data_IF_867325846298
#
_entry.id   IF_867325846298
#
_cell.length_a   1.000
_cell.length_b   1.000
_cell.length_c   1.000
_cell.angle_alpha   90.00
_cell.angle_beta   90.00
_cell.angle_gamma   90.00
#
_symmetry.space_group_name_H-M   'P 1'
#
loop_
_entity.id
_entity.type
_entity.pdbx_description
1 polymer ?
#
# COMPACT_ATOMS: atom_id res chain seq x y z
N UNK A 1 77.37 -50.90 3.99
CA UNK A 1 76.28 -51.94 4.09
C UNK A 1 74.49 -50.82 4.04
N UNK A 2 74.17 -51.78 2.99
CA UNK A 2 72.58 -51.00 2.66
C UNK A 2 71.57 -51.60 3.51
N UNK A 3 70.97 -50.63 4.17
CA UNK A 3 69.69 -50.98 5.07
C UNK A 3 68.16 -50.45 3.77
N UNK A 4 67.81 -51.97 3.43
CA UNK A 4 66.63 -51.57 2.51
C UNK A 4 65.43 -51.37 3.93
N UNK A 5 64.81 -49.96 3.98
CA UNK A 5 63.33 -49.89 4.59
C UNK A 5 62.16 -50.17 3.70
N UNK A 6 61.48 -51.03 4.09
CA UNK A 6 59.87 -51.77 3.27
C UNK A 6 58.81 -51.00 4.14
N UNK A 7 58.58 -50.09 3.19
CA UNK A 7 57.28 -49.17 3.36
C UNK A 7 55.83 -50.03 3.43
N UNK A 8 55.41 -50.09 4.04
CA UNK A 8 54.00 -50.77 3.87
C UNK A 8 52.80 -49.74 3.89
N UNK A 9 52.21 -49.23 2.62
CA UNK A 9 51.58 -48.86 2.57
C UNK A 9 49.74 -48.77 2.86
N UNK A 10 49.36 -48.34 3.77
CA UNK A 10 48.10 -48.92 4.95
C UNK A 10 46.92 -47.95 3.33
N UNK A 11 46.27 -49.04 2.76
CA UNK A 11 44.76 -48.13 1.91
C UNK A 11 43.77 -48.17 2.73
N UNK A 12 43.66 -47.28 3.22
CA UNK A 12 42.53 -46.96 4.35
C UNK A 12 41.32 -47.01 3.05
N UNK A 13 40.03 -47.53 2.84
CA UNK A 13 38.65 -47.82 2.20
C UNK A 13 38.22 -46.66 3.37
N UNK A 14 37.63 -45.80 2.85
CA UNK A 14 36.71 -44.98 3.66
C UNK A 14 35.38 -45.22 2.81
N UNK A 15 34.52 -45.88 3.62
CA UNK A 15 33.18 -45.93 2.78
C UNK A 15 32.63 -45.10 3.49
N UNK A 16 32.26 -43.88 2.09
CA UNK A 16 31.14 -42.87 2.40
C UNK A 16 29.84 -43.45 2.59
N UNK A 17 29.10 -43.94 3.86
CA UNK A 17 27.36 -43.96 3.70
C UNK A 17 26.62 -43.02 3.76
N UNK A 18 26.38 -42.35 2.15
CA UNK A 18 25.39 -41.20 1.76
C UNK A 18 24.10 -41.31 2.65
N UNK A 19 23.96 -40.97 3.97
CA UNK A 19 22.81 -40.78 4.34
C UNK A 19 21.51 -40.03 3.99
N UNK A 20 20.85 -40.59 2.57
CA UNK A 20 20.17 -40.01 2.05
C UNK A 20 18.42 -39.33 3.19
N UNK A 21 18.89 -38.26 3.63
CA UNK A 21 18.12 -37.33 4.67
C UNK A 21 16.29 -37.40 3.00
N UNK A 22 15.73 -38.06 4.16
CA UNK A 22 14.44 -37.62 3.58
C UNK A 22 13.90 -36.83 4.23
N UNK A 23 13.43 -35.95 3.42
CA UNK A 23 12.99 -34.32 3.50
C UNK A 23 11.38 -35.08 3.27
N UNK A 24 10.89 -34.98 5.28
CA UNK A 24 9.68 -34.95 5.17
C UNK A 24 8.92 -33.74 4.78
N UNK A 25 8.28 -34.02 3.47
CA UNK A 25 7.32 -33.28 2.56
C UNK A 25 6.17 -32.98 4.02
N UNK A 26 6.17 -31.57 4.28
CA UNK A 26 5.10 -31.64 5.04
C UNK A 26 3.96 -31.22 4.17
N UNK A 27 2.72 -32.12 4.34
CA UNK A 27 1.64 -31.72 3.81
C UNK A 27 1.15 -30.92 4.49
N UNK A 28 1.14 -29.72 3.61
CA UNK A 28 0.43 -28.69 4.04
C UNK A 28 -1.17 -28.99 4.21
N UNK A 29 -2.16 -28.68 5.19
CA UNK A 29 -3.57 -29.21 5.24
C UNK A 29 -3.81 -28.61 4.05
N UNK A 30 -4.68 -29.59 3.86
CA UNK A 30 -5.34 -29.52 2.17
C UNK A 30 -6.32 -27.80 2.64
N UNK A 31 -5.79 -26.81 2.05
CA UNK A 31 -6.68 -25.52 2.23
C UNK A 31 -8.01 -25.63 1.52
N UNK A 32 -9.03 -25.95 2.44
CA UNK A 32 -10.29 -25.34 2.23
C UNK A 32 -10.19 -24.62 1.87
N UNK A 33 -10.81 -23.70 1.00
CA UNK A 33 -11.24 -22.50 0.57
C UNK A 33 -11.76 -21.93 1.23
N UNK A 34 -11.19 -21.04 2.00
CA UNK A 34 -11.36 -20.02 3.16
C UNK A 34 -12.08 -19.00 2.66
N UNK A 35 -13.73 -19.18 2.97
CA UNK A 35 -14.70 -17.99 2.75
C UNK A 35 -13.97 -16.18 2.73
N UNK A 36 -13.51 -15.65 2.51
CA UNK A 36 -12.73 -14.50 2.45
C UNK A 36 -13.49 -13.59 3.67
N UNK A 37 -13.14 -12.96 4.38
CA UNK A 37 -13.72 -11.55 5.06
C UNK A 37 -14.37 -10.64 4.14
N UNK A 38 -15.05 -9.70 4.87
CA UNK A 38 -15.40 -8.74 3.83
C UNK A 38 -14.17 -7.46 4.16
N UNK A 39 -13.64 -7.24 4.96
CA UNK A 39 -12.34 -6.85 5.22
C UNK A 39 -10.83 -7.49 3.92
N UNK A 40 -11.13 -8.69 3.79
CA UNK A 40 -10.13 -9.56 2.77
C UNK A 40 -10.89 -9.08 1.53
N UNK A 41 -11.48 -9.07 1.05
CA UNK A 41 -12.57 -8.88 0.14
C UNK A 41 -12.24 -7.15 -0.28
N UNK A 42 -12.11 -6.46 0.13
CA UNK A 42 -12.42 -4.94 0.39
C UNK A 42 -10.72 -4.83 0.25
N UNK A 43 -9.78 -5.23 0.99
CA UNK A 43 -8.49 -5.06 0.63
C UNK A 43 -7.96 -5.87 -0.50
N UNK A 44 -8.31 -6.96 -1.46
CA UNK A 44 -8.38 -7.59 -2.54
C UNK A 44 -8.70 -6.52 -3.94
N UNK A 45 -9.66 -5.91 -3.63
CA UNK A 45 -10.12 -4.63 -4.45
C UNK A 45 -9.61 -3.67 -4.28
N UNK A 46 -9.30 -3.27 -3.38
CA UNK A 46 -7.78 -2.07 -3.38
C UNK A 46 -6.56 -2.11 -3.60
N UNK A 47 -6.01 -3.76 -4.08
CA UNK A 47 -5.04 -3.93 -4.51
C UNK A 47 -4.87 -3.94 -6.04
N UNK A 48 -6.04 -3.91 -6.50
CA UNK A 48 -6.42 -4.30 -8.21
C UNK A 48 -6.20 -3.01 -8.73
N UNK A 49 -6.26 -1.76 -8.13
CA UNK A 49 -5.69 -0.50 -8.10
C UNK A 49 -4.48 -0.31 -7.71
N UNK A 50 -3.34 -1.49 -7.85
CA UNK A 50 -1.96 -1.05 -7.65
C UNK A 50 -1.26 -0.81 -9.67
N UNK A 51 -0.51 0.57 -9.57
CA UNK A 51 -0.67 1.05 -10.66
C UNK A 51 0.03 2.46 -10.39
N UNK A 52 -0.13 3.38 -11.86
CA UNK A 52 -0.01 5.04 -11.06
C UNK A 52 -1.30 5.57 -12.35
N UNK A 53 -1.80 6.42 -11.21
CA UNK A 53 -2.85 7.12 -12.05
C UNK A 53 -2.60 8.56 -11.97
N UNK A 54 -3.41 9.60 -12.97
CA UNK A 54 -3.69 11.11 -13.09
C UNK A 54 -4.94 10.49 -13.45
N UNK A 55 -5.21 12.42 -12.59
CA UNK A 55 -6.61 12.97 -13.17
C UNK A 55 -6.63 14.36 -12.51
N UNK A 56 -7.68 15.00 -13.03
CA UNK A 56 -8.12 16.54 -11.89
C UNK A 56 -8.60 16.44 -10.48
N UNK A 57 -8.36 17.48 -9.99
CA UNK A 57 -8.88 17.76 -8.78
C UNK A 57 -10.21 18.42 -8.15
N UNK A 58 -11.30 17.93 -7.70
CA UNK A 58 -12.10 19.16 -7.32
C UNK A 58 -12.07 19.14 -6.74
N UNK A 59 -11.72 20.50 -5.68
CA UNK A 59 -11.52 21.06 -4.44
C UNK A 59 -13.14 21.79 -4.10
N UNK A 60 -13.42 21.84 -3.07
CA UNK A 60 -14.49 22.10 -2.10
C UNK A 60 -13.63 23.69 -2.13
N UNK A 61 -15.14 24.63 -1.61
CA UNK A 61 -14.41 25.99 -1.62
C UNK A 61 -12.92 26.83 -0.15
N UNK A 62 -12.80 25.30 0.85
CA UNK A 62 -12.17 25.70 1.96
C UNK A 62 -10.78 24.88 1.36
N UNK A 63 -11.06 23.53 1.04
CA UNK A 63 -9.97 23.55 0.18
C UNK A 63 -8.94 24.29 -0.66
N UNK A 64 -9.77 24.96 -1.29
CA UNK A 64 -9.34 25.32 -2.37
C UNK A 64 -8.84 27.02 -2.04
N UNK A 65 -9.11 27.50 -0.63
CA UNK A 65 -9.10 28.47 -0.26
C UNK A 65 -7.51 28.39 0.35
N UNK A 66 -6.89 27.00 0.98
CA UNK A 66 -6.00 26.95 1.76
C UNK A 66 -4.92 26.11 1.22
N UNK A 67 -5.16 26.01 0.17
CA UNK A 67 -4.01 25.17 -0.75
C UNK A 67 -3.90 26.09 -2.57
N UNK A 68 -3.68 27.34 -2.33
CA UNK A 68 -3.79 28.11 -3.07
C UNK A 68 -2.16 27.78 -3.85
N UNK A 69 -2.24 27.43 -5.24
CA UNK A 69 -1.56 27.27 -6.00
C UNK A 69 -1.12 25.75 -6.27
N UNK A 70 -1.86 24.84 -5.83
CA UNK A 70 -2.19 23.34 -5.99
C UNK A 70 -2.27 23.48 -7.53
N UNK A 71 -1.75 22.04 -7.89
CA UNK A 71 -2.13 21.52 -9.54
C UNK A 71 -3.28 21.20 -9.21
N UNK A 72 -3.74 21.47 -10.61
CA UNK A 72 -5.48 21.23 -10.75
C UNK A 72 -5.18 19.60 -11.07
N UNK A 73 -4.48 18.97 -11.14
CA UNK A 73 -4.02 17.48 -11.97
C UNK A 73 -3.31 16.92 -10.26
N UNK A 74 -3.34 15.75 -10.42
CA UNK A 74 -2.71 15.20 -9.56
C UNK A 74 -2.16 13.55 -9.85
N UNK A 75 -0.72 13.17 -9.50
CA UNK A 75 -0.46 11.83 -9.70
C UNK A 75 -0.68 10.91 -8.40
N UNK A 76 -1.17 9.55 -8.61
CA UNK A 76 -1.28 8.80 -7.29
C UNK A 76 -0.70 7.46 -7.64
N UNK A 77 0.02 6.93 -6.94
CA UNK A 77 0.96 6.04 -7.00
C UNK A 77 0.19 4.50 -6.16
N UNK A 78 -0.38 3.50 -6.56
CA UNK A 78 -0.90 2.58 -5.36
C UNK A 78 0.63 1.32 -6.05
N UNK A 79 0.87 0.38 -5.04
CA UNK A 79 2.15 -0.67 -4.61
C UNK A 79 1.46 -1.60 -3.76
N UNK A 80 0.85 -2.64 -4.37
CA UNK A 80 1.66 -3.88 -3.01
C UNK A 80 2.69 -3.98 -2.47
N UNK A 81 3.10 -4.40 -1.01
CA UNK A 81 4.39 -4.37 -0.75
C UNK A 81 4.26 -5.83 0.43
N UNK A 82 4.99 -6.07 1.44
CA UNK A 82 5.42 -6.88 2.36
C UNK A 82 4.51 -8.36 1.76
N UNK A 83 4.73 -8.52 0.85
CA UNK A 83 4.06 -10.11 0.61
C UNK A 83 3.45 -9.98 0.26
N UNK A 84 2.03 -8.59 -0.08
CA UNK A 84 1.28 -8.04 -0.10
C UNK A 84 -0.06 -8.14 1.01
N UNK A 85 0.60 -8.08 2.00
CA UNK A 85 0.17 -7.65 3.98
C UNK A 85 0.03 -6.23 3.93
N UNK A 86 0.57 -5.27 2.73
CA UNK A 86 0.39 -4.07 2.62
C UNK A 86 -0.12 -3.77 1.64
N UNK A 87 -0.89 -2.28 1.27
CA UNK A 87 -0.87 -1.59 -0.36
C UNK A 87 -0.26 0.06 0.40
N UNK A 88 0.80 0.56 -0.20
CA UNK A 88 1.23 1.95 -0.76
C UNK A 88 0.17 2.62 -1.18
N UNK A 89 -0.16 4.36 -0.77
CA UNK A 89 -0.98 4.82 -1.61
C UNK A 89 -0.15 5.52 -1.48
N UNK A 90 0.25 6.61 -2.59
CA UNK A 90 1.31 8.04 -2.41
C UNK A 90 0.90 9.11 -3.40
N UNK A 91 0.34 10.18 -2.96
CA UNK A 91 -0.05 11.53 -3.49
C UNK A 91 1.13 12.27 -4.19
N UNK A 92 1.12 12.77 -5.14
CA UNK A 92 2.13 13.74 -5.48
C UNK A 92 1.88 14.66 -6.70
N UNK A 93 2.64 15.56 -6.67
CA UNK A 93 2.62 16.39 -7.65
C UNK A 93 3.29 15.51 -9.76
N UNK A 94 2.22 15.95 -10.50
CA UNK A 94 3.12 15.16 -11.82
C UNK A 94 4.45 15.07 -11.87
N UNK A 95 4.99 16.27 -11.61
CA UNK A 95 6.55 16.53 -11.71
C UNK A 95 7.40 15.91 -10.70
N UNK A 96 7.79 14.60 -11.41
CA UNK A 96 8.97 14.17 -10.38
C UNK A 96 10.11 15.27 -9.22
N UNK A 97 10.01 15.49 -10.50
CA UNK A 97 11.28 16.55 -9.29
C UNK A 97 11.06 16.94 -8.16
N UNK A 98 9.80 17.73 -7.88
CA UNK A 98 8.98 17.80 -6.47
C UNK A 98 10.27 17.53 -5.52
N UNK A 99 10.39 18.27 -4.60
CA UNK A 99 11.25 17.81 -3.42
C UNK A 99 10.47 17.15 -2.27
N UNK A 100 10.40 15.85 -2.13
CA UNK A 100 9.09 15.86 -0.52
C UNK A 100 9.38 16.72 0.71
N UNK A 101 10.56 16.82 0.89
CA UNK A 101 10.71 17.90 1.98
C UNK A 101 10.28 19.09 2.07
N UNK A 102 10.02 19.75 1.12
CA UNK A 102 9.31 21.44 0.77
C UNK A 102 7.92 21.27 0.31
N UNK A 103 7.55 20.17 0.11
CA UNK A 103 5.76 20.00 -0.67
C UNK A 103 5.18 18.69 0.06
N UNK A 104 3.66 18.54 0.21
CA UNK A 104 3.35 17.60 0.97
C UNK A 104 3.36 16.67 0.35
N UNK A 105 3.41 15.20 0.38
CA UNK A 105 3.71 14.53 -0.24
C UNK A 105 2.97 13.02 0.56
N UNK A 106 1.96 13.32 0.77
CA UNK A 106 0.54 12.48 1.26
C UNK A 106 0.63 11.35 1.49
N UNK A 107 1.20 9.79 1.85
CA UNK A 107 1.05 8.51 2.01
C UNK A 107 0.58 7.63 3.04
N UNK A 108 -0.43 6.81 2.19
CA UNK A 108 -1.47 6.13 3.27
C UNK A 108 -0.57 4.96 3.24
N UNK A 109 -0.91 4.08 4.15
CA UNK A 109 -0.49 2.23 4.48
C UNK A 109 -2.25 1.40 4.52
N UNK A 110 -1.95 0.82 3.85
CA UNK A 110 -3.93 0.54 3.85
C UNK A 110 -3.18 -1.60 4.61
N UNK A 111 -4.04 -2.41 5.28
CA UNK A 111 -3.30 -3.24 5.64
C UNK A 111 -4.52 -4.01 6.90
N UNK A 112 -4.84 -5.20 7.16
CA UNK A 112 -5.38 -5.80 7.70
C UNK A 112 -5.00 -6.15 9.25
N UNK A 113 -5.96 -5.71 10.08
CA UNK A 113 -5.39 -5.89 11.63
C UNK A 113 -6.97 -6.20 12.12
N UNK A 114 -6.88 -7.21 13.17
CA UNK A 114 -8.22 -7.63 14.13
C UNK A 114 -9.19 -7.99 13.21
N UNK A 115 -9.05 -8.10 11.80
CA UNK A 115 -9.81 -8.76 11.34
C UNK A 115 -10.90 -7.39 10.22
N UNK A 116 -10.31 -6.65 10.24
CA UNK A 116 -10.34 -5.05 10.28
C UNK A 116 -9.58 -4.56 8.61
N UNK A 117 -10.02 -3.81 7.73
CA UNK A 117 -9.12 -3.27 6.59
C UNK A 117 -8.92 -1.74 7.72
N UNK A 118 -8.04 -1.73 7.60
CA UNK A 118 -7.26 -0.32 8.24
C UNK A 118 -7.05 0.85 6.88
N UNK A 119 -6.60 1.98 7.25
CA UNK A 119 -5.90 2.86 6.45
C UNK A 119 -4.72 3.66 7.89
N UNK A 120 -3.60 4.38 7.58
CA UNK A 120 -3.11 4.85 8.48
C UNK A 120 -2.06 5.65 7.57
N UNK A 121 -3.05 7.12 7.45
CA UNK A 121 -2.16 8.36 6.56
C UNK A 121 -1.12 9.03 6.74
N UNK A 122 -0.64 9.70 6.24
CA UNK A 122 0.53 10.37 6.35
C UNK A 122 0.55 11.50 5.70
N UNK A 123 0.64 12.59 6.08
CA UNK A 123 0.94 14.24 5.91
C UNK A 123 1.98 14.91 6.30
N UNK A 124 1.65 16.21 6.04
CA UNK A 124 2.27 17.73 6.57
C UNK A 124 1.76 18.40 7.83
N UNK A 125 0.33 17.92 8.29
CA UNK A 125 -0.01 17.97 9.49
C UNK A 125 0.61 17.07 10.05
N UNK A 126 1.33 16.21 10.19
CA UNK A 126 2.64 15.84 11.17
C UNK A 126 2.14 14.65 11.83
N UNK A 127 0.93 14.41 12.32
CA UNK A 127 -0.05 13.20 12.73
C UNK A 127 -0.50 11.85 12.12
N UNK A 128 -0.46 11.04 12.75
CA UNK A 128 -1.17 9.66 11.66
C UNK A 128 -2.45 9.32 12.07
N UNK A 129 -3.83 10.13 11.26
CA UNK A 129 -4.84 9.21 11.46
C UNK A 129 -4.99 7.79 11.33
N UNK A 130 -5.94 7.02 11.89
CA UNK A 130 -6.34 5.61 11.24
C UNK A 130 -7.51 5.77 11.06
N UNK A 131 -7.82 4.98 10.10
CA UNK A 131 -9.34 4.59 9.42
C UNK A 131 -9.89 3.68 9.47
N UNK A 132 -10.96 2.83 9.37
CA UNK A 132 -11.47 1.50 9.44
C UNK A 132 -12.32 1.43 7.99
N UNK A 133 -12.12 0.32 7.27
CA UNK A 133 -13.15 0.24 5.99
C UNK A 133 -14.37 -0.55 6.35
N UNK A 134 -15.50 0.46 5.52
CA UNK A 134 -16.92 -0.39 5.06
C UNK A 134 -16.62 -0.54 3.46
N UNK A 135 -17.21 -1.69 3.26
CA UNK A 135 -17.35 -1.79 1.58
C UNK A 135 -18.90 -1.84 1.35
N UNK A 136 -19.37 -1.44 0.32
CA UNK A 136 -20.85 -1.41 0.07
C UNK A 136 -20.79 -3.23 -0.63
N UNK A 137 -22.17 -3.18 -1.08
CA UNK A 137 -22.58 -4.55 -1.39
C UNK A 137 -22.21 -5.04 -2.44
N UNK A 138 -22.31 -4.02 -3.75
CA UNK A 138 -21.88 -4.60 -5.06
C UNK A 138 -20.07 -4.36 -5.12
N UNK A 139 -19.85 -4.55 -3.91
CA UNK A 139 -17.60 -3.81 -3.94
C UNK A 139 -17.23 -2.84 -4.26
N UNK A 140 -17.78 -2.12 -5.09
CA UNK A 140 -17.61 -1.04 -5.78
C UNK A 140 -17.16 0.53 -5.40
N UNK A 141 -17.45 0.19 -3.96
CA UNK A 141 -16.87 2.09 -3.16
C UNK A 141 -16.58 1.19 -1.66
N UNK A 142 -15.73 1.90 -1.15
CA UNK A 142 -14.96 1.41 0.31
C UNK A 142 -14.68 2.94 0.63
N UNK A 143 -15.50 2.93 1.68
CA UNK A 143 -15.36 3.96 2.62
C UNK A 143 -15.29 3.82 3.85
N UNK A 144 -13.38 4.76 4.44
CA UNK A 144 -12.65 4.42 5.33
C UNK A 144 -13.35 5.84 6.22
N UNK A 145 -14.18 5.37 7.62
CA UNK A 145 -14.42 6.22 8.38
C UNK A 145 -13.18 6.21 10.00
N UNK A 146 -12.87 7.39 10.27
CA UNK A 146 -11.79 7.78 11.34
C UNK A 146 -11.87 6.92 12.53
N UNK A 147 -11.24 6.45 13.26
CA UNK A 147 -10.55 5.54 14.29
C UNK A 147 -10.11 6.59 15.44
N UNK A 148 -9.27 6.73 14.77
CA UNK A 148 -8.12 7.47 15.97
C UNK A 148 -6.79 8.16 15.56
N UNK A 149 -6.69 8.88 16.34
CA UNK A 149 -5.41 9.93 16.16
C UNK A 149 -4.08 9.60 16.65
N UNK A 150 -2.39 9.40 16.23
CA UNK A 150 -1.61 9.48 17.60
C UNK A 150 -1.49 10.56 16.35
N UNK A 151 -0.05 11.47 17.40
CA UNK A 151 0.33 12.65 17.11
C UNK A 151 -0.52 13.98 17.85
N UNK A 152 -0.01 14.90 17.41
CA UNK A 152 -0.95 16.57 18.01
C UNK A 152 -1.64 16.61 16.14
N UNK A 153 -2.91 17.57 16.88
CA UNK A 153 -4.36 17.47 16.20
C UNK A 153 -4.53 19.32 16.12
N UNK A 154 -3.26 19.91 16.54
CA UNK A 154 -3.16 21.18 16.04
C UNK A 154 -3.42 21.79 15.16
N UNK A 155 -3.17 21.28 13.98
CA UNK A 155 -3.35 21.29 12.61
C UNK A 155 -4.63 20.75 11.93
N UNK A 156 -5.12 20.23 12.50
CA UNK A 156 -6.33 18.86 12.60
C UNK A 156 -5.44 17.98 12.06
N UNK A 157 -7.06 17.31 11.48
CA UNK A 157 -6.38 15.70 10.54
C UNK A 157 -7.20 15.12 9.73
N UNK A 158 -6.87 13.79 9.00
CA UNK A 158 -8.09 13.55 8.36
C UNK A 158 -9.01 12.69 8.82
N UNK A 159 -9.99 12.45 8.21
CA UNK A 159 -11.22 12.31 9.02
C UNK A 159 -12.03 10.87 7.91
N UNK A 160 -12.13 11.12 6.93
CA UNK A 160 -12.87 10.23 5.92
C UNK A 160 -11.91 10.15 4.61
N UNK A 161 -12.35 8.72 3.74
CA UNK A 161 -11.66 8.74 2.41
C UNK A 161 -13.11 7.82 2.33
N UNK A 162 -13.16 8.12 0.84
CA UNK A 162 -13.92 7.21 -0.07
C UNK A 162 -12.88 6.73 -1.30
N UNK A 163 -12.93 5.12 -1.99
CA UNK A 163 -12.69 4.92 -3.28
C UNK A 163 -13.89 4.11 -3.36
N UNK A 164 -14.25 4.85 -4.99
CA UNK A 164 -15.25 4.02 -5.93
C UNK A 164 -14.61 3.64 -7.20
N UNK A 165 -14.80 2.30 -7.36
CA UNK A 165 -14.19 1.78 -8.42
C UNK A 165 -15.27 2.00 -9.57
N UNK A 166 -15.10 2.74 -11.19
CA UNK A 166 -15.76 2.73 -12.16
C UNK A 166 -15.37 1.22 -12.97
N UNK A 167 -14.34 1.17 -12.76
CA UNK A 167 -13.41 0.11 -13.82
C UNK A 167 -12.62 0.05 -13.82
N UNK A 168 -11.17 -1.21 -14.60
CA UNK A 168 -9.85 -1.35 -14.52
C UNK A 168 -9.08 -0.05 -14.40
N UNK A 169 -9.23 0.53 -15.18
CA UNK A 169 -8.63 1.87 -15.48
C UNK A 169 -9.73 3.28 -14.91
N UNK A 170 -10.17 3.36 -14.46
CA UNK A 170 -11.02 4.69 -13.50
C UNK A 170 -11.50 4.42 -12.09
N UNK A 171 -10.93 5.22 -11.26
CA UNK A 171 -12.16 5.56 -9.91
C UNK A 171 -11.69 6.79 -9.32
N UNK A 172 -12.38 6.90 -8.12
CA UNK A 172 -13.00 8.16 -7.80
C UNK A 172 -12.19 8.08 -6.44
N UNK A 173 -11.19 9.21 -5.77
CA UNK A 173 -11.03 9.10 -4.48
C UNK A 173 -11.75 10.34 -4.03
N UNK A 174 -12.47 10.43 -2.77
CA UNK A 174 -12.59 11.54 -2.05
C UNK A 174 -11.68 11.23 -1.05
N UNK A 175 -11.53 12.89 0.05
CA UNK A 175 -10.39 12.70 1.13
C UNK A 175 -11.10 14.09 1.69
N UNK A 176 -11.07 13.66 3.07
CA UNK A 176 -12.09 14.87 3.85
C UNK A 176 -10.94 14.97 5.18
N UNK A 177 -10.40 16.44 5.36
CA UNK A 177 -10.37 16.75 6.38
C UNK A 177 -10.67 17.78 7.43
N UNK A 178 -10.17 17.57 8.46
CA UNK A 178 -11.23 18.25 9.61
C UNK A 178 -9.94 19.73 10.21
N UNK A 179 -10.29 20.99 9.78
CA UNK A 179 -9.36 21.84 10.45
C UNK A 179 -9.83 22.15 12.15
N UNK A 180 -8.94 22.35 12.68
CA UNK A 180 -8.85 22.72 14.32
C UNK A 180 -10.07 23.25 14.48
N UNK A 181 -11.11 24.00 13.95
CA UNK A 181 -11.92 25.12 14.55
C UNK A 181 -13.19 23.87 13.40
N UNK A 182 -13.06 22.91 13.89
CA UNK A 182 -14.04 21.89 13.38
C UNK A 182 -14.72 21.80 11.40
N UNK A 183 -14.45 22.89 11.58
CA UNK A 183 -14.60 22.85 9.25
C UNK A 183 -14.21 21.52 9.08
N UNK A 184 -14.51 21.34 8.02
CA UNK A 184 -13.99 20.50 7.35
C UNK A 184 -13.67 21.20 5.69
N UNK A 185 -12.37 20.44 5.26
CA UNK A 185 -12.00 21.02 3.77
C UNK A 185 -11.74 19.43 3.20
N UNK A 186 -12.09 19.46 1.54
CA UNK A 186 -12.23 17.87 0.92
C UNK A 186 -11.83 18.24 -0.53
N UNK A 187 -11.43 17.15 -1.15
CA UNK A 187 -11.09 17.00 -2.83
C UNK A 187 -11.88 16.01 -3.14
N UNK A 188 -12.04 15.80 -4.45
CA UNK A 188 -12.35 14.74 -5.29
C UNK A 188 -11.34 14.14 -6.12
N UNK A 189 -10.84 13.26 -6.55
CA UNK A 189 -10.08 13.08 -7.80
C UNK A 189 -10.99 12.31 -8.62
N UNK A 190 -10.62 12.71 -9.98
CA UNK A 190 -10.70 11.49 -10.76
C UNK A 190 -9.94 11.07 -11.84
N UNK A 191 -9.62 9.80 -11.26
CA UNK A 191 -8.05 9.22 -11.67
C UNK A 191 -8.69 8.21 -12.91
N UNK A 192 -7.68 8.00 -13.88
CA UNK A 192 -7.58 7.49 -14.63
C UNK A 192 -5.72 6.67 -15.32
N UNK A 193 -5.84 5.37 -14.93
CA UNK A 193 -4.65 4.56 -15.11
C UNK A 193 -3.62 5.08 -16.18
N UNK A 194 -2.82 5.18 -15.97
CA UNK A 194 -1.67 5.49 -16.55
C UNK A 194 -1.30 4.11 -17.56
N UNK A 195 -0.97 4.80 -18.57
CA UNK A 195 -0.36 2.86 -19.53
C UNK A 195 1.06 3.41 -20.23
N UNK A 196 1.48 2.28 -20.11
CA UNK A 196 3.28 2.35 -20.49
C UNK A 196 3.34 3.25 -21.43
N UNK A 197 2.71 3.90 -22.15
CA UNK A 197 2.97 4.33 -23.40
C UNK A 197 2.63 5.81 -23.44
N UNK A 198 2.02 6.43 -22.02
CA UNK A 198 2.05 7.05 -21.58
C UNK A 198 3.37 7.88 -20.70
N UNK A 199 3.42 6.68 -20.06
CA UNK A 199 4.89 7.09 -19.27
C UNK A 199 6.52 7.28 -19.65
N UNK A 200 6.50 6.88 -21.41
CA UNK A 200 7.44 6.87 -22.75
C UNK A 200 7.40 8.27 -23.15
N UNK A 201 6.17 8.44 -23.07
CA UNK A 201 6.31 9.88 -23.85
C UNK A 201 6.81 11.16 -23.67
N UNK A 202 7.46 10.89 -21.70
CA UNK A 202 7.34 12.35 -21.28
C UNK A 202 8.87 12.61 -20.82
#
# INVERSE_FOLDING_TARGET
MKSTGVMLSIVLLLAATAAFAQADAHKHPTDTPKVQTEAQKAFTILKSLAGTWEGPVAMDAQLREHAQGAPENVKVSLRVTSRGNALVHEMGELDPAADPTKYDHPVTMFYIQDGKLLLTHFCDAGNRPRMTAKISEDGKRIDFDFLDVSGSTQYGNMQHAVFTIIDADHHTEEWTFRLPNDKTMGGRMELHRVTQQQASAR
#
